data_IF_599018942001
#
_entry.id   IF_599018942001
#
_cell.length_a   1.000
_cell.length_b   1.000
_cell.length_c   1.000
_cell.angle_alpha   90.00
_cell.angle_beta   90.00
_cell.angle_gamma   90.00
#
_symmetry.space_group_name_H-M   'P 1'
#
loop_
_entity.id
_entity.type
_entity.pdbx_description
1 polymer ?
#
# COMPACT_ATOMS: atom_id res chain seq x y z
N UNK A 1 10.33 6.86 -17.96
CA UNK A 1 10.00 5.15 -17.97
C UNK A 1 8.26 5.52 -18.49
N UNK A 2 7.21 4.65 -19.18
CA UNK A 2 6.04 4.56 -19.15
C UNK A 2 5.18 4.27 -18.29
N UNK A 3 3.80 5.02 -17.71
CA UNK A 3 2.72 4.68 -16.43
C UNK A 3 3.35 3.26 -16.22
N UNK A 4 2.66 2.45 -17.06
CA UNK A 4 1.96 1.00 -16.23
C UNK A 4 3.59 0.17 -15.87
N UNK A 5 4.75 1.05 -15.83
CA UNK A 5 6.14 0.97 -15.37
C UNK A 5 6.50 0.93 -14.18
N UNK A 6 5.74 2.23 -14.13
CA UNK A 6 5.68 2.55 -12.12
C UNK A 6 4.87 1.73 -11.28
N UNK A 7 3.42 1.63 -12.15
CA UNK A 7 2.91 0.90 -10.80
C UNK A 7 3.27 -0.56 -10.64
N UNK A 8 3.62 -0.85 -11.52
CA UNK A 8 4.71 -2.30 -11.47
C UNK A 8 5.55 -2.40 -10.71
N UNK A 9 6.20 -1.38 -10.45
CA UNK A 9 7.79 -1.26 -9.48
C UNK A 9 6.91 -0.77 -7.89
N UNK A 10 5.64 0.02 -7.87
CA UNK A 10 5.10 -0.18 -6.51
C UNK A 10 4.44 -1.60 -6.68
N UNK A 11 3.82 -1.93 -7.31
CA UNK A 11 3.08 -3.50 -6.79
C UNK A 11 4.41 -4.37 -6.21
N UNK A 12 5.50 -4.73 -7.04
CA UNK A 12 7.09 -5.28 -6.75
C UNK A 12 7.21 -4.56 -4.88
N UNK A 13 7.46 -3.51 -5.14
CA UNK A 13 7.70 -2.96 -3.68
C UNK A 13 6.34 -3.33 -2.79
N UNK A 14 5.82 -3.34 -2.70
CA UNK A 14 4.31 -3.61 -1.92
C UNK A 14 4.70 -5.06 -1.84
N UNK A 15 4.49 -6.08 -2.29
CA UNK A 15 5.04 -7.46 -2.14
C UNK A 15 6.08 -7.56 -1.75
N UNK A 16 7.09 -7.27 -1.94
CA UNK A 16 8.38 -7.33 -1.21
C UNK A 16 8.71 -6.72 0.27
N UNK A 17 7.67 -5.74 0.25
CA UNK A 17 7.30 -5.22 2.04
C UNK A 17 6.46 -6.28 2.74
N UNK A 18 5.35 -7.18 2.26
CA UNK A 18 4.64 -7.86 2.46
C UNK A 18 5.73 -9.37 2.43
N UNK A 19 6.39 -10.22 1.71
CA UNK A 19 7.51 -10.69 2.41
C UNK A 19 7.97 -10.29 3.60
N UNK A 20 8.68 -9.09 4.01
CA UNK A 20 9.12 -8.92 4.96
C UNK A 20 8.57 -8.84 6.38
N UNK A 21 6.95 -8.43 5.77
CA UNK A 21 6.40 -8.62 7.49
C UNK A 21 6.00 -10.12 7.61
N UNK A 22 5.73 -11.16 6.10
CA UNK A 22 5.54 -12.63 6.67
C UNK A 22 6.94 -13.15 7.39
N UNK A 23 8.17 -12.90 6.59
CA UNK A 23 9.00 -13.32 7.50
C UNK A 23 9.89 -12.94 8.87
N UNK A 24 9.13 -11.95 9.04
CA UNK A 24 10.07 -11.07 9.95
C UNK A 24 8.64 -10.23 10.71
N UNK A 25 7.60 -10.42 10.77
CA UNK A 25 6.62 -9.71 11.12
C UNK A 25 6.75 -9.41 13.12
N UNK A 26 7.52 -10.26 13.64
CA UNK A 26 7.51 -9.65 14.96
C UNK A 26 9.04 -9.05 15.45
N UNK A 27 10.02 -9.19 14.51
CA UNK A 27 10.71 -7.89 14.68
C UNK A 27 10.19 -6.47 14.30
N UNK A 28 9.68 -5.98 12.78
CA UNK A 28 9.25 -5.25 12.50
C UNK A 28 7.98 -4.59 13.61
N UNK A 29 7.26 -5.34 14.57
CA UNK A 29 5.99 -5.33 15.36
C UNK A 29 7.37 -4.82 16.75
N UNK A 30 8.04 -5.09 16.85
CA UNK A 30 9.28 -4.73 17.82
C UNK A 30 9.53 -3.31 17.87
N UNK A 31 10.35 -3.22 16.47
CA UNK A 31 10.77 -1.92 15.89
C UNK A 31 9.35 -1.16 15.84
N UNK A 32 8.36 -0.89 15.91
CA UNK A 32 7.34 -0.26 15.85
C UNK A 32 6.74 -0.04 17.54
N UNK A 33 6.51 -1.16 18.27
CA UNK A 33 6.00 -1.05 19.67
C UNK A 33 6.94 -1.27 21.05
N UNK A 34 8.12 -1.72 20.49
CA UNK A 34 9.19 -2.37 21.31
C UNK A 34 8.80 -3.39 22.48
N UNK A 35 7.73 -3.95 22.00
CA UNK A 35 6.74 -5.37 22.95
C UNK A 35 6.83 -6.32 21.86
N UNK A 36 7.38 -7.33 22.80
CA UNK A 36 7.05 -8.94 22.16
C UNK A 36 5.30 -9.26 21.87
N UNK A 37 5.05 -9.63 20.38
CA UNK A 37 3.82 -9.35 19.89
C UNK A 37 3.32 -10.69 20.44
N UNK A 38 2.23 -10.51 20.77
CA UNK A 38 1.01 -11.47 21.15
C UNK A 38 0.91 -12.49 20.02
N UNK A 39 -0.44 -13.15 20.33
CA UNK A 39 -0.86 -13.79 19.24
C UNK A 39 -2.14 -13.43 18.09
N UNK A 40 -2.85 -12.59 18.80
CA UNK A 40 -3.32 -11.38 17.80
C UNK A 40 -2.56 -10.27 16.81
N UNK A 41 -1.57 -10.05 17.97
CA UNK A 41 -0.37 -9.11 17.21
C UNK A 41 0.25 -9.87 15.77
N UNK A 42 0.60 -11.03 15.93
CA UNK A 42 0.84 -11.84 15.15
C UNK A 42 0.03 -11.99 14.22
N UNK A 43 -1.16 -12.80 14.54
CA UNK A 43 -2.27 -12.66 13.30
C UNK A 43 -2.53 -11.10 12.49
N UNK A 44 -2.32 -10.06 12.97
CA UNK A 44 -2.32 -8.97 12.61
C UNK A 44 -0.90 -9.21 11.15
N UNK A 45 0.15 -8.85 11.91
CA UNK A 45 1.09 -8.66 11.65
C UNK A 45 1.06 -9.42 9.69
N UNK A 46 0.79 -11.27 10.05
CA UNK A 46 0.77 -12.16 8.85
C UNK A 46 -0.73 -11.75 8.20
N UNK A 47 -1.22 -11.42 8.12
CA UNK A 47 -2.59 -10.81 7.56
C UNK A 47 -2.33 -9.59 6.67
N UNK A 48 -1.47 -8.60 7.49
CA UNK A 48 -1.12 -7.40 6.69
C UNK A 48 -0.18 -8.05 5.91
N UNK A 49 0.92 -8.57 5.75
CA UNK A 49 1.80 -9.21 5.35
C UNK A 49 1.42 -10.28 3.61
N UNK A 50 0.55 -10.85 3.93
CA UNK A 50 -0.24 -11.42 2.91
C UNK A 50 -1.34 -10.60 2.53
N UNK A 51 -1.59 -9.56 2.35
CA UNK A 51 -2.48 -8.81 1.69
C UNK A 51 -1.12 -8.00 0.94
N UNK A 52 -0.25 -7.24 1.44
CA UNK A 52 0.67 -6.64 0.64
C UNK A 52 1.62 -7.28 -0.41
N UNK A 53 1.75 -8.68 -0.21
CA UNK A 53 1.90 -9.45 -0.91
C UNK A 53 0.68 -9.45 -2.08
N UNK A 54 -0.78 -10.23 -2.04
CA UNK A 54 -1.75 -10.43 -2.52
C UNK A 54 -2.01 -9.02 -3.87
N UNK A 55 -1.67 -7.87 -2.84
CA UNK A 55 -1.96 -6.27 -3.83
C UNK A 55 -0.84 -5.84 -4.45
N UNK A 56 0.41 -6.47 -3.95
CA UNK A 56 1.35 -5.85 -4.47
C UNK A 56 1.72 -7.11 -6.01
N UNK A 57 1.19 -8.15 -5.78
CA UNK A 57 0.94 -8.74 -7.37
C UNK A 57 0.12 -9.16 -8.15
N UNK A 58 -0.84 -8.27 -7.50
CA UNK A 58 -1.82 -8.34 -8.62
C UNK A 58 -1.90 -6.73 -9.33
N UNK A 59 -1.20 -6.00 -8.72
CA UNK A 59 -0.75 -4.37 -9.41
C UNK A 59 0.49 -4.45 -10.17
N UNK A 60 1.23 -5.75 -9.76
CA UNK A 60 2.33 -6.11 -10.83
C UNK A 60 2.08 -6.88 -12.22
N UNK A 61 0.95 -7.86 -11.78
CA UNK A 61 0.25 -8.28 -13.06
C UNK A 61 -1.03 -7.84 -14.07
N UNK A 62 -1.71 -7.07 -13.42
CA UNK A 62 -2.65 -6.13 -13.94
C UNK A 62 -3.04 -4.69 -13.60
N UNK A 63 -1.91 -3.73 -13.52
CA UNK A 63 -2.02 -2.69 -12.90
C UNK A 63 -2.74 -1.42 -13.32
N UNK A 64 -3.52 -1.94 -14.24
CA UNK A 64 -4.73 -0.68 -14.45
C UNK A 64 -5.96 -1.32 -13.95
N UNK A 65 -6.23 -2.48 -13.58
CA UNK A 65 -7.65 -3.11 -13.28
C UNK A 65 -7.70 -3.02 -11.87
N UNK A 66 -6.33 -2.48 -11.12
CA UNK A 66 -6.07 -2.74 -9.66
C UNK A 66 -5.99 -1.26 -8.96
N UNK A 67 -6.22 -0.18 -10.27
CA UNK A 67 -5.92 1.16 -9.12
C UNK A 67 -6.95 1.42 -7.96
N UNK A 68 -8.09 1.24 -8.36
CA UNK A 68 -9.66 1.56 -7.31
C UNK A 68 -9.86 0.86 -6.57
N UNK A 69 -9.60 -0.78 -6.47
CA UNK A 69 -9.58 -1.28 -5.39
C UNK A 69 -8.49 -1.14 -4.82
N UNK A 70 -7.67 -1.22 -5.41
CA UNK A 70 -5.92 -0.99 -4.21
C UNK A 70 -6.00 0.28 -3.18
N UNK A 71 -6.47 1.63 -3.96
CA UNK A 71 -6.91 2.97 -2.98
C UNK A 71 -8.42 2.78 -2.41
N UNK A 72 -9.24 1.86 -2.55
CA UNK A 72 -10.26 1.85 -1.92
C UNK A 72 -9.89 0.61 -0.60
N UNK A 73 -9.21 -0.39 -0.68
CA UNK A 73 -9.19 -0.89 0.70
C UNK A 73 -8.26 -0.18 1.33
N UNK A 74 -7.07 0.33 0.92
CA UNK A 74 -6.07 1.34 1.76
C UNK A 74 -6.43 2.53 2.29
N UNK A 75 -7.81 2.98 1.87
CA UNK A 75 -8.55 4.11 2.79
C UNK A 75 -9.11 3.57 3.77
N UNK A 76 -9.52 2.43 3.42
CA UNK A 76 -11.06 1.75 4.51
C UNK A 76 -10.08 1.06 5.54
N UNK A 77 -8.76 0.55 5.01
CA UNK A 77 -8.10 0.10 6.53
C UNK A 77 -7.41 1.02 7.61
N UNK A 78 -6.82 2.47 5.92
CA UNK A 78 -6.43 3.71 7.53
C UNK A 78 -7.74 4.04 8.29
N UNK A 79 -8.55 4.34 7.61
CA UNK A 79 -9.66 4.84 8.59
C UNK A 79 -9.76 4.67 9.97
N UNK A 80 -9.74 2.27 9.41
CA UNK A 80 -10.73 1.34 10.88
C UNK A 80 -9.31 1.87 11.54
N UNK A 81 -7.55 1.60 11.27
CA UNK A 81 -6.72 2.29 11.62
C UNK A 81 -6.90 3.70 12.57
N UNK A 82 -7.01 4.80 11.70
CA UNK A 82 -7.70 5.89 12.91
C UNK A 82 -8.18 5.51 13.77
N UNK A 83 -9.46 4.75 13.30
CA UNK A 83 -10.32 4.69 14.72
C UNK A 83 -10.03 3.72 16.12
N UNK A 84 -9.13 2.76 15.20
CA UNK A 84 -8.69 1.99 16.77
C UNK A 84 -7.59 2.67 17.40
N UNK A 85 -6.64 3.73 16.40
CA UNK A 85 -5.69 4.77 17.26
C UNK A 85 -6.09 5.69 18.45
N UNK A 86 -7.64 6.17 18.39
CA UNK A 86 -8.29 6.70 18.60
C UNK A 86 -9.13 6.14 19.80
N UNK A 87 -9.30 4.86 19.39
CA UNK A 87 -10.09 3.80 20.70
C UNK A 87 -9.55 3.06 21.64
N UNK A 88 -8.18 2.73 21.49
CA UNK A 88 -7.43 2.00 22.43
C UNK A 88 -5.94 2.67 22.34
N UNK A 89 -5.35 3.42 23.24
CA UNK A 89 -4.47 4.04 23.59
C UNK A 89 -3.23 3.09 23.33
N UNK A 90 -3.23 1.34 23.69
CA UNK A 90 -2.13 0.60 23.66
C UNK A 90 -1.71 -0.35 22.52
N UNK A 91 -2.87 0.20 21.15
CA UNK A 91 -2.78 0.30 19.71
C UNK A 91 -2.58 1.35 18.76
N UNK A 92 -2.32 2.24 19.61
CA UNK A 92 -2.10 4.08 18.70
C UNK A 92 -0.90 3.95 18.13
N UNK A 93 0.49 3.93 18.61
CA UNK A 93 1.58 3.57 17.84
C UNK A 93 1.59 2.55 16.54
N UNK A 94 1.76 1.16 17.06
CA UNK A 94 1.08 0.74 15.65
C UNK A 94 -0.45 0.89 14.78
N UNK A 95 -1.15 1.34 14.84
CA UNK A 95 -2.12 2.29 14.01
C UNK A 95 -1.97 3.37 13.64
N UNK A 96 -0.88 3.85 13.72
CA UNK A 96 -0.87 5.22 13.19
C UNK A 96 0.62 4.82 12.19
N UNK A 97 1.23 4.27 12.40
CA UNK A 97 2.04 3.07 11.29
C UNK A 97 1.22 2.68 10.23
N UNK A 98 0.66 1.91 10.64
CA UNK A 98 -0.27 0.87 9.66
C UNK A 98 -1.09 1.99 8.87
N UNK A 99 -2.01 2.39 9.96
CA UNK A 99 -2.55 3.34 8.70
C UNK A 99 -1.66 4.30 7.73
N UNK A 100 -0.62 5.13 8.53
CA UNK A 100 0.02 5.48 7.84
C UNK A 100 0.52 5.34 6.23
N UNK A 101 0.71 4.53 6.37
CA UNK A 101 1.56 3.25 5.45
C UNK A 101 0.54 3.04 4.38
N UNK A 102 -0.49 2.56 4.86
CA UNK A 102 -1.98 2.42 3.48
C UNK A 102 -2.11 3.48 2.63
N UNK A 103 -2.03 4.91 4.14
CA UNK A 103 -2.53 6.35 3.33
C UNK A 103 -1.23 6.37 2.16
N UNK A 104 0.01 6.39 2.58
CA UNK A 104 0.98 6.14 1.63
C UNK A 104 0.94 5.73 0.38
N UNK A 105 -0.05 4.54 0.56
CA UNK A 105 -0.16 3.75 -0.62
C UNK A 105 -0.83 3.84 -1.64
N UNK A 106 -1.99 4.42 -1.04
CA UNK A 106 -3.11 5.32 -1.90
C UNK A 106 -2.70 6.02 -2.46
N UNK A 107 -1.76 7.08 -2.22
CA UNK A 107 -1.38 8.39 -2.58
C UNK A 107 -0.50 8.18 -3.76
N UNK A 108 0.27 7.02 -3.59
CA UNK A 108 1.74 6.68 -4.28
C UNK A 108 0.63 6.35 -5.68
N UNK A 109 -0.40 5.04 -5.30
CA UNK A 109 -0.79 4.30 -6.62
C UNK A 109 -1.77 5.56 -7.07
N UNK A 110 -2.58 6.23 -6.18
CA UNK A 110 -2.99 7.74 -7.23
C UNK A 110 -2.41 8.35 -8.26
N UNK A 111 -1.34 8.72 -7.75
CA UNK A 111 0.01 9.86 -8.25
C UNK A 111 0.30 9.02 -9.42
N UNK A 112 0.65 7.55 -9.42
CA UNK A 112 1.14 6.93 -10.56
C UNK A 112 0.29 6.61 -11.61
N UNK A 113 -0.86 6.30 -11.18
CA UNK A 113 -1.99 6.43 -12.08
C UNK A 113 -2.46 7.51 -12.63
N UNK A 114 -2.30 8.75 -12.03
CA UNK A 114 -2.91 10.39 -12.74
C UNK A 114 -1.25 10.66 -14.03
N UNK A 115 -0.44 10.32 -13.45
CA UNK A 115 0.61 10.32 -14.06
C UNK A 115 0.87 9.89 -15.24
N UNK A 116 0.31 8.42 -15.71
CA UNK A 116 0.06 7.50 -16.43
C UNK A 116 -0.68 7.81 -17.57
N UNK A 117 -1.63 8.74 -16.41
CA UNK A 117 -3.22 9.41 -17.75
C UNK A 117 -2.82 10.50 -18.30
N UNK A 118 -1.72 11.56 -18.09
CA UNK A 118 -1.25 12.75 -18.16
C UNK A 118 -0.35 12.46 -19.51
N UNK A 119 0.54 11.34 -18.99
CA UNK A 119 1.61 11.09 -19.99
C UNK A 119 0.60 10.68 -21.49
N UNK A 120 -0.17 10.02 -21.84
CA UNK A 120 -1.36 9.67 -22.59
C UNK A 120 -2.19 10.65 -23.44
N UNK A 121 -2.59 11.75 -22.88
CA UNK A 121 -3.22 12.94 -23.32
C UNK A 121 -2.10 13.68 -23.98
N UNK A 122 -1.07 13.90 -23.50
CA UNK A 122 -0.48 14.48 -24.90
C UNK A 122 0.21 13.98 -25.72
N UNK A 123 0.76 12.88 -25.92
CA UNK A 123 1.12 11.70 -27.04
C UNK A 123 -0.01 11.68 -27.78
N UNK A 124 -1.10 11.91 -27.37
CA UNK A 124 -2.80 11.41 -28.54
C UNK A 124 -2.71 13.34 -29.05
N UNK A 125 -2.16 14.41 -28.82
CA UNK A 125 -2.62 15.42 -29.16
C UNK A 125 -2.08 15.83 -30.92
N UNK A 126 -2.59 15.86 -32.39
CA UNK A 126 -2.36 16.27 -33.18
C UNK A 126 -0.86 17.45 -32.96
N UNK A 127 -0.08 17.39 -34.01
CA UNK A 127 1.15 18.42 -34.04
C UNK A 127 -0.01 19.27 -34.79
N UNK A 128 0.61 20.45 -33.84
CA UNK A 128 0.23 21.81 -34.13
C UNK A 128 0.34 22.04 -35.74
N UNK A 129 -0.85 21.79 -36.71
CA UNK A 129 -0.92 22.54 -38.33
C UNK A 129 0.32 23.97 -38.42
N UNK A 130 1.21 23.35 -38.90
CA UNK A 130 2.22 24.75 -39.66
C UNK A 130 1.31 25.47 -40.36
#
# INVERSE_FOLDING_TARGET
MSGPGVLRVVGAAGAAWGVVLLARGAEVWRAVDATRPGENERLATTALGARHVLQGLAQAAAPRLTVAPVIGVDLVHAASMAWLAGRDPRYRRPAVVSGGVALLSALVTATAAWASHASRSYAGSPPPSQ
#
